data_IF_359900110028
#
_entry.id   IF_359900110028
#
_cell.length_a   1.000
_cell.length_b   1.000
_cell.length_c   1.000
_cell.angle_alpha   90.00
_cell.angle_beta   90.00
_cell.angle_gamma   90.00
#
_symmetry.space_group_name_H-M   'P 1'
#
loop_
_entity.id
_entity.type
_entity.pdbx_description
1 polymer ?
#
# COMPACT_ATOMS: atom_id res chain seq x y z
N UNK A 1 -1.17 12.71 29.66
CA UNK A 1 -0.16 13.17 28.65
C UNK A 1 0.72 12.05 27.73
N UNK A 2 0.13 12.09 26.57
CA UNK A 2 -0.25 11.22 25.15
C UNK A 2 1.41 11.58 24.39
N UNK A 3 2.54 11.27 24.81
CA UNK A 3 3.62 11.75 23.90
C UNK A 3 3.93 11.24 21.74
N UNK A 4 3.60 12.26 22.00
CA UNK A 4 3.53 11.79 19.73
C UNK A 4 4.75 12.48 19.58
N UNK A 5 5.43 11.00 19.27
CA UNK A 5 6.64 10.96 18.34
C UNK A 5 6.03 11.17 16.91
N UNK A 6 7.32 12.07 16.41
CA UNK A 6 6.90 12.45 15.36
C UNK A 6 8.52 12.01 14.22
N UNK A 7 8.10 11.08 13.69
CA UNK A 7 9.10 10.15 12.61
C UNK A 7 9.25 11.20 11.27
N UNK A 8 10.48 11.69 11.38
CA UNK A 8 10.87 12.13 9.97
C UNK A 8 11.11 10.83 8.98
N UNK A 9 10.81 10.77 8.00
CA UNK A 9 10.94 9.40 7.00
C UNK A 9 11.86 10.32 6.02
N UNK A 10 12.71 9.83 5.74
CA UNK A 10 13.75 9.62 4.50
C UNK A 10 13.36 8.17 3.57
N UNK A 11 13.04 8.78 2.60
CA UNK A 11 13.05 7.52 1.68
C UNK A 11 14.84 7.38 1.32
N UNK A 12 15.35 6.07 1.35
CA UNK A 12 16.78 6.00 0.50
C UNK A 12 16.25 4.91 -0.67
N UNK A 13 16.18 4.63 -1.79
CA UNK A 13 16.48 3.75 -2.87
C UNK A 13 17.62 3.06 -2.44
N UNK A 14 17.71 1.69 -1.95
CA UNK A 14 18.92 1.13 -1.98
C UNK A 14 18.62 -0.38 -3.37
N UNK A 15 19.79 -0.18 -4.41
CA UNK A 15 19.67 -1.06 -4.92
C UNK A 15 20.61 -2.33 -4.60
N UNK A 16 19.42 -3.44 -5.13
CA UNK A 16 20.46 -4.62 -4.11
C UNK A 16 21.00 -5.59 -4.61
N UNK A 17 22.58 -5.76 -4.80
CA UNK A 17 23.25 -6.78 -5.54
C UNK A 17 22.54 -7.87 -5.49
N UNK A 18 22.81 -8.94 -7.07
CA UNK A 18 22.56 -10.23 -6.83
C UNK A 18 22.85 -11.30 -6.12
N UNK A 19 22.30 -12.36 -5.52
CA UNK A 19 22.36 -13.41 -5.17
C UNK A 19 23.23 -14.23 -6.10
N UNK A 20 24.39 -14.93 -4.78
CA UNK A 20 24.92 -16.07 -5.64
C UNK A 20 24.90 -17.21 -4.55
N UNK A 21 24.27 -18.71 -5.20
CA UNK A 21 24.16 -19.58 -4.25
C UNK A 21 25.34 -19.95 -3.13
N UNK A 22 25.53 -20.52 -2.13
CA UNK A 22 26.33 -22.14 -1.90
C UNK A 22 25.06 -22.75 -0.69
N UNK A 23 24.92 -24.11 -1.95
CA UNK A 23 24.10 -25.07 -1.21
C UNK A 23 25.35 -25.95 -0.20
N UNK A 24 24.67 -26.37 0.84
CA UNK A 24 25.34 -27.30 2.06
C UNK A 24 24.59 -27.96 2.71
N UNK A 25 24.55 -29.28 2.19
CA UNK A 25 24.38 -30.81 3.39
C UNK A 25 25.22 -30.96 3.90
N UNK A 26 25.23 -31.66 5.08
CA UNK A 26 25.51 -32.57 5.88
C UNK A 26 24.78 -32.47 7.60
N UNK A 27 25.02 -33.70 8.02
CA UNK A 27 25.29 -35.17 8.01
C UNK A 27 24.35 -35.81 8.93
N UNK A 28 23.79 -37.29 9.11
CA UNK A 28 23.34 -37.67 10.24
C UNK A 28 23.93 -37.76 11.00
N UNK A 29 23.36 -38.45 12.07
CA UNK A 29 23.34 -39.26 13.69
C UNK A 29 23.51 -38.44 14.96
N UNK A 30 23.03 -38.33 15.76
CA UNK A 30 23.06 -40.15 16.61
C UNK A 30 22.14 -40.35 17.40
N UNK A 31 21.15 -41.90 17.30
CA UNK A 31 20.59 -41.67 18.59
C UNK A 31 21.65 -42.43 19.87
N UNK A 32 20.90 -42.07 20.81
CA UNK A 32 21.25 -42.59 22.67
C UNK A 32 20.11 -42.82 23.24
N UNK A 33 19.73 -44.23 23.42
CA UNK A 33 18.99 -44.89 23.94
C UNK A 33 19.48 -45.24 25.62
N UNK A 34 18.97 -43.74 26.48
CA UNK A 34 19.53 -45.19 27.88
C UNK A 34 18.59 -45.08 28.83
N UNK A 35 17.70 -46.28 28.84
CA UNK A 35 16.90 -46.17 29.70
C UNK A 35 17.58 -46.15 31.31
N UNK A 36 17.51 -45.42 31.79
CA UNK A 36 17.71 -45.52 33.66
C UNK A 36 16.00 -45.79 34.61
N UNK A 37 15.92 -47.15 34.98
CA UNK A 37 14.93 -47.85 35.54
C UNK A 37 15.29 -46.74 36.94
N UNK A 38 13.88 -46.15 37.08
CA UNK A 38 14.25 -45.39 38.69
C UNK A 38 12.68 -45.89 39.15
N UNK A 39 12.94 -46.43 40.11
CA UNK A 39 11.71 -47.16 41.15
C UNK A 39 10.52 -46.28 41.28
N UNK A 40 8.67 -47.32 41.14
CA UNK A 40 8.15 -46.43 41.03
C UNK A 40 7.65 -45.77 42.66
N UNK A 41 7.38 -44.82 43.12
CA UNK A 41 7.02 -44.56 44.01
C UNK A 41 5.69 -44.10 43.95
N UNK A 42 4.59 -44.73 44.10
CA UNK A 42 2.77 -44.68 44.56
C UNK A 42 2.79 -43.09 44.52
N UNK A 43 2.69 -42.48 43.40
CA UNK A 43 2.17 -40.85 43.07
C UNK A 43 0.51 -41.18 43.48
N UNK A 44 0.59 -40.03 44.85
CA UNK A 44 -1.11 -39.81 44.68
C UNK A 44 -1.73 -39.33 43.29
N UNK A 45 -2.97 -39.19 43.53
CA UNK A 45 -3.93 -38.88 42.21
C UNK A 45 -3.68 -37.64 42.01
N UNK A 46 -2.65 -37.34 40.84
CA UNK A 46 -2.67 -35.57 40.92
C UNK A 46 -3.82 -35.73 39.37
N UNK A 47 -4.96 -34.81 39.68
CA UNK A 47 -5.99 -34.51 39.09
C UNK A 47 -5.14 -33.47 38.34
N UNK A 48 -5.35 -34.02 36.92
CA UNK A 48 -4.72 -33.10 35.53
C UNK A 48 -5.01 -31.91 35.63
N UNK A 49 -4.31 -31.36 36.09
CA UNK A 49 -4.45 -29.47 35.78
C UNK A 49 -4.76 -29.46 34.26
N UNK A 50 -5.98 -28.88 34.31
CA UNK A 50 -6.49 -28.26 32.78
C UNK A 50 -5.75 -27.28 32.07
N UNK A 51 -4.26 -27.95 31.46
CA UNK A 51 -3.48 -26.86 30.77
C UNK A 51 -4.68 -26.05 30.10
N UNK A 52 -5.12 -25.01 30.53
CA UNK A 52 -5.54 -23.65 30.08
C UNK A 52 -4.49 -22.99 28.75
N UNK A 53 -4.41 -24.21 28.01
CA UNK A 53 -3.67 -23.72 26.32
C UNK A 53 -4.48 -22.74 25.99
N UNK A 54 -3.51 -21.31 26.71
CA UNK A 54 -4.45 -19.49 26.65
C UNK A 54 -4.38 -19.38 24.39
N UNK A 55 -5.68 -19.46 24.13
CA UNK A 55 -5.56 -19.83 22.96
C UNK A 55 -4.58 -18.94 21.84
N UNK A 56 -3.68 -18.63 20.89
CA UNK A 56 -2.77 -18.38 20.47
C UNK A 56 -3.37 -16.87 19.94
N UNK A 57 -2.98 -15.82 20.25
CA UNK A 57 -3.79 -14.68 20.09
C UNK A 57 -4.05 -15.08 18.42
N UNK A 58 -5.34 -14.65 17.96
CA UNK A 58 -5.68 -14.68 16.62
C UNK A 58 -4.63 -14.20 15.75
N UNK A 59 -4.36 -14.75 14.79
CA UNK A 59 -2.81 -14.48 14.12
C UNK A 59 -3.92 -13.44 13.18
N UNK A 60 -3.45 -11.56 13.34
CA UNK A 60 -3.97 -10.88 12.57
C UNK A 60 -3.90 -11.12 11.36
N UNK A 61 -4.86 -11.18 10.47
CA UNK A 61 -5.22 -12.03 8.85
C UNK A 61 -4.36 -11.14 7.82
N UNK A 62 -3.00 -11.94 7.46
CA UNK A 62 -2.37 -11.84 6.53
C UNK A 62 -2.69 -11.07 5.57
N UNK A 63 -2.13 -9.47 5.63
CA UNK A 63 -2.40 -8.69 4.46
C UNK A 63 -2.25 -8.90 3.23
N UNK A 64 -3.32 -8.35 2.44
CA UNK A 64 -3.31 -8.86 0.96
C UNK A 64 -3.20 -10.35 0.74
N UNK A 65 -3.75 -10.69 1.10
CA UNK A 65 -4.68 -12.64 1.00
C UNK A 65 -5.81 -12.45 0.26
N UNK A 66 -6.18 -13.52 -0.87
CA UNK A 66 -7.48 -13.22 -1.26
C UNK A 66 -8.48 -12.65 -0.33
N UNK A 67 -9.58 -12.39 -0.90
CA UNK A 67 -10.51 -11.17 -0.33
C UNK A 67 -11.20 -10.22 0.59
N UNK A 68 -9.23 -10.41 0.99
CA UNK A 68 -8.96 -9.57 1.92
C UNK A 68 -9.50 -7.63 1.55
N UNK A 69 -9.59 -6.77 2.85
CA UNK A 69 -10.55 -5.58 2.60
C UNK A 69 -9.61 -4.44 3.50
N UNK A 70 -9.57 -3.33 2.85
CA UNK A 70 -9.22 -2.13 3.81
C UNK A 70 -9.75 -0.57 3.22
N UNK A 71 -9.31 -0.05 4.22
CA UNK A 71 -9.64 1.44 3.86
C UNK A 71 -8.39 2.15 4.12
N UNK A 72 -7.86 3.45 2.85
CA UNK A 72 -6.74 4.36 3.50
C UNK A 72 -7.00 5.83 3.13
N UNK A 73 -6.57 6.66 3.62
CA UNK A 73 -6.46 7.92 3.36
C UNK A 73 -4.62 7.98 2.94
N UNK A 74 -4.92 9.05 2.03
CA UNK A 74 -3.33 9.34 1.06
C UNK A 74 -3.83 11.07 1.16
N UNK A 75 -2.40 11.40 1.27
CA UNK A 75 -1.95 12.56 0.61
C UNK A 75 -0.83 12.55 -0.49
N UNK A 76 -1.26 13.15 -0.97
CA UNK A 76 -0.32 13.79 -2.29
C UNK A 76 0.18 14.94 -2.58
N UNK A 77 1.50 15.06 -3.32
CA UNK A 77 1.88 15.72 -4.18
C UNK A 77 2.15 15.89 -5.90
N UNK A 78 1.86 16.37 -6.79
CA UNK A 78 1.70 16.27 -8.11
C UNK A 78 2.55 17.37 -8.57
N UNK A 79 4.24 17.09 -9.15
CA UNK A 79 5.20 18.15 -9.04
C UNK A 79 4.87 18.17 -10.72
N UNK A 80 4.47 19.34 -11.38
CA UNK A 80 4.38 19.54 -12.77
C UNK A 80 5.47 20.40 -13.45
N UNK A 81 5.74 20.60 -14.58
CA UNK A 81 6.57 21.51 -15.02
C UNK A 81 6.12 23.34 -14.24
N UNK A 82 7.03 23.14 -13.50
CA UNK A 82 7.11 25.03 -12.49
C UNK A 82 6.20 25.00 -11.63
N UNK A 83 5.13 24.26 -11.41
CA UNK A 83 3.43 23.76 -10.48
C UNK A 83 3.90 23.08 -9.45
N UNK A 84 2.82 23.08 -8.80
CA UNK A 84 2.92 21.83 -8.04
C UNK A 84 1.28 21.68 -7.01
N UNK A 85 0.20 20.48 -7.29
CA UNK A 85 -0.54 20.02 -7.02
C UNK A 85 -0.55 19.54 -5.38
N UNK A 86 -1.94 19.27 -5.50
CA UNK A 86 -2.35 18.55 -3.93
C UNK A 86 -3.31 17.48 -4.46
N UNK A 87 -3.58 16.26 -3.46
CA UNK A 87 -4.53 15.60 -3.72
C UNK A 87 -4.54 15.08 -2.10
N UNK A 88 -5.77 14.92 -1.50
CA UNK A 88 -6.41 13.91 -0.35
C UNK A 88 -7.25 13.04 -1.21
N UNK A 89 -6.85 12.18 -0.72
CA UNK A 89 -7.80 10.95 -1.49
C UNK A 89 -8.20 9.69 0.07
N UNK A 90 -9.50 9.50 -0.51
CA UNK A 90 -10.20 7.96 0.69
C UNK A 90 -10.17 7.21 -0.42
N UNK A 91 -9.44 5.76 0.05
CA UNK A 91 -9.56 4.56 -1.04
C UNK A 91 -9.85 3.47 -0.69
N UNK A 92 -10.83 2.96 -1.08
CA UNK A 92 -11.44 1.36 -0.56
C UNK A 92 -10.06 0.44 -1.54
N UNK A 93 -10.18 -0.76 -1.36
CA UNK A 93 -8.95 -1.66 -1.42
C UNK A 93 -10.12 -2.97 -1.04
N UNK A 94 -9.75 -3.79 -1.97
CA UNK A 94 -10.12 -5.36 -2.36
C UNK A 94 -9.11 -6.24 -2.66
N UNK A 95 -8.81 -7.05 -2.43
CA UNK A 95 -8.02 -8.24 -2.79
C UNK A 95 -8.96 -9.10 -3.23
N UNK A 96 -8.53 -9.31 -4.98
CA UNK A 96 -8.69 -10.42 -5.90
C UNK A 96 -8.29 -12.12 -5.66
N UNK A 97 -7.18 -11.64 -5.33
CA UNK A 97 -6.00 -12.75 -5.00
C UNK A 97 -4.62 -12.59 -4.17
N UNK A 98 -3.91 -13.13 -3.83
CA UNK A 98 -2.83 -12.81 -2.87
C UNK A 98 -1.61 -11.88 -3.61
N UNK A 99 -2.00 -11.77 -4.89
CA UNK A 99 -1.47 -10.57 -5.59
C UNK A 99 -1.97 -9.69 -6.27
N UNK A 100 -3.14 -9.51 -6.00
CA UNK A 100 -3.97 -8.81 -6.88
C UNK A 100 -4.94 -7.69 -6.42
N UNK A 101 -4.89 -6.55 -6.50
CA UNK A 101 -5.77 -5.19 -6.03
C UNK A 101 -6.29 -4.53 -6.57
N UNK A 102 -7.28 -4.70 -6.13
CA UNK A 102 -8.87 -3.45 -6.59
C UNK A 102 -8.63 -2.65 -5.98
N UNK A 103 -8.58 -0.78 -6.37
CA UNK A 103 -8.47 0.59 -5.74
C UNK A 103 -10.10 1.12 -6.19
N UNK A 104 -10.52 1.50 -5.35
CA UNK A 104 -11.68 2.45 -5.50
C UNK A 104 -11.35 3.77 -4.55
N UNK A 105 -10.77 4.88 -5.29
CA UNK A 105 -10.37 6.04 -4.89
C UNK A 105 -11.60 7.83 -5.29
N UNK A 106 -11.47 8.03 -4.01
CA UNK A 106 -12.32 9.29 -3.99
C UNK A 106 -11.52 10.78 -3.69
N UNK A 107 -10.52 11.23 -4.77
CA UNK A 107 -9.84 12.16 -4.39
C UNK A 107 -10.34 13.70 -3.94
N UNK A 108 -9.84 14.45 -3.52
CA UNK A 108 -10.23 16.23 -3.55
C UNK A 108 -8.94 17.18 -4.21
N UNK A 109 -8.60 17.72 -5.05
CA UNK A 109 -7.91 18.53 -5.51
C UNK A 109 -7.70 19.65 -5.14
N UNK A 110 -6.24 20.46 -5.49
CA UNK A 110 -6.37 21.88 -5.15
C UNK A 110 -5.05 22.04 -6.59
N UNK A 111 -5.05 22.58 -7.44
CA UNK A 111 -4.23 22.66 -9.00
C UNK A 111 -3.95 24.16 -8.58
N UNK A 112 -2.52 24.22 -8.58
CA UNK A 112 -1.21 25.56 -9.22
C UNK A 112 -1.13 25.46 -10.66
N UNK A 113 -2.03 26.44 -10.99
CA UNK A 113 -1.62 26.55 -12.49
C UNK A 113 -0.92 27.89 -12.77
N UNK A 114 0.02 27.66 -13.54
CA UNK A 114 0.68 29.28 -13.57
C UNK A 114 0.70 29.89 -14.94
N UNK A 115 -0.34 29.54 -15.50
CA UNK A 115 -1.01 30.78 -17.05
C UNK A 115 -2.21 30.75 -16.95
N UNK A 116 -2.61 30.81 -15.47
CA UNK A 116 -4.15 30.78 -15.98
C UNK A 116 -4.82 30.78 -14.01
N UNK A 117 -6.06 30.18 -13.59
CA UNK A 117 -6.67 30.58 -12.75
C UNK A 117 -6.22 28.93 -11.47
N UNK A 118 -6.56 29.02 -10.18
CA UNK A 118 -5.94 27.99 -9.37
C UNK A 118 -7.62 27.38 -9.21
N UNK A 119 -7.53 25.95 -9.56
CA UNK A 119 -8.89 25.64 -9.69
C UNK A 119 -8.85 24.59 -8.22
N UNK A 120 -9.84 23.79 -7.87
CA UNK A 120 -9.96 22.62 -7.03
C UNK A 120 -11.10 22.03 -7.57
N UNK A 121 -10.80 20.68 -7.09
CA UNK A 121 -11.62 19.73 -8.24
C UNK A 121 -11.99 18.31 -7.12
N UNK A 122 -12.93 17.59 -7.38
CA UNK A 122 -13.01 15.89 -6.99
C UNK A 122 -13.05 15.48 -8.15
N UNK A 123 -12.52 13.99 -7.79
CA UNK A 123 -11.85 12.85 -8.87
C UNK A 123 -12.84 11.82 -8.17
N UNK A 124 -13.25 10.68 -9.00
CA UNK A 124 -13.28 9.20 -8.43
C UNK A 124 -12.22 8.58 -9.56
N UNK A 125 -11.92 7.59 -9.21
CA UNK A 125 -10.84 6.48 -10.04
C UNK A 125 -10.94 4.96 -9.91
N UNK A 126 -10.90 4.45 -10.43
CA UNK A 126 -10.79 2.78 -10.17
C UNK A 126 -9.06 2.23 -10.47
N UNK A 127 -8.12 1.50 -9.66
CA UNK A 127 -6.90 1.40 -10.19
C UNK A 127 -7.09 -0.19 -9.48
N UNK A 128 -5.65 -0.49 -10.00
CA UNK A 128 -5.41 -2.12 -9.79
C UNK A 128 -3.89 -1.71 -9.25
N UNK A 129 -3.44 -2.72 -8.94
CA UNK A 129 -2.05 -2.74 -7.82
C UNK A 129 -1.73 -4.41 -7.90
N UNK A 130 -0.44 -4.84 -8.05
CA UNK A 130 -0.07 -5.70 -8.60
C UNK A 130 0.62 -5.95 -7.62
N UNK A 131 0.80 -6.85 -6.86
CA UNK A 131 2.08 -7.03 -5.10
C UNK A 131 3.25 -8.12 -5.92
N UNK A 132 3.97 -7.36 -6.44
CA UNK A 132 5.07 -8.38 -7.04
C UNK A 132 6.48 -8.95 -5.87
N UNK A 133 6.18 -7.93 -4.93
CA UNK A 133 7.44 -8.19 -3.88
C UNK A 133 6.87 -8.15 -2.51
N UNK A 134 7.87 -8.65 -1.59
CA UNK A 134 7.31 -8.53 -0.38
C UNK A 134 8.28 -9.75 0.71
N UNK A 135 7.96 -9.75 2.04
CA UNK A 135 8.69 -10.60 2.60
C UNK A 135 7.57 -11.50 2.83
N UNK A 136 8.04 -12.91 3.41
CA UNK A 136 6.95 -14.11 3.49
C UNK A 136 5.96 -13.93 4.64
N UNK A 137 5.75 -12.44 5.64
CA UNK A 137 5.20 -12.33 6.53
C UNK A 137 4.33 -11.58 5.95
N UNK A 138 4.44 -11.04 4.87
CA UNK A 138 3.69 -9.02 4.08
C UNK A 138 3.77 -8.30 5.28
N UNK A 139 5.49 -8.34 5.39
CA UNK A 139 5.85 -6.66 6.89
C UNK A 139 5.56 -5.99 6.10
N UNK A 140 6.19 -6.42 4.44
CA UNK A 140 6.02 -5.03 3.43
C UNK A 140 5.45 -6.24 2.27
N UNK A 141 4.87 -4.85 0.93
CA UNK A 141 5.05 -5.26 0.06
C UNK A 141 5.34 -4.22 -0.89
N UNK A 142 5.57 -4.49 -2.09
CA UNK A 142 6.11 -3.49 -3.17
C UNK A 142 5.03 -3.88 -4.17
N UNK A 143 4.58 -3.14 -5.10
CA UNK A 143 3.31 -2.69 -6.08
C UNK A 143 3.77 -2.31 -6.88
N UNK A 144 3.23 -2.50 -8.39
CA UNK A 144 2.48 -1.91 -9.69
C UNK A 144 1.22 -1.07 -9.69
N UNK A 145 1.20 -0.03 -9.53
CA UNK A 145 -0.18 0.61 -9.59
C UNK A 145 -0.50 1.29 -10.91
N UNK A 146 -1.47 0.77 -11.33
CA UNK A 146 -2.49 1.29 -12.87
C UNK A 146 -3.91 1.82 -12.52
N UNK A 147 -4.03 2.96 -13.04
CA UNK A 147 -5.22 3.68 -12.73
C UNK A 147 -6.02 4.21 -14.03
N UNK A 148 -7.62 4.38 -13.55
CA UNK A 148 -7.75 5.56 -14.78
C UNK A 148 -9.40 6.33 -14.05
N UNK A 149 -9.39 6.97 -14.29
CA UNK A 149 -10.86 7.87 -13.64
C UNK A 149 -11.34 9.12 -13.99
N UNK A 150 -12.14 9.89 -13.50
CA UNK A 150 -12.37 11.14 -14.08
C UNK A 150 -12.29 12.36 -13.02
N UNK A 151 -12.10 13.70 -13.76
CA UNK A 151 -11.93 14.55 -12.22
C UNK A 151 -13.02 15.35 -12.86
N UNK A 152 -13.86 16.24 -11.83
CA UNK A 152 -14.86 17.42 -12.25
C UNK A 152 -14.04 18.87 -11.06
N UNK A 153 -13.85 19.81 -11.69
CA UNK A 153 -13.00 21.01 -11.71
C UNK A 153 -14.28 21.91 -11.30
N UNK A 154 -13.66 22.91 -10.65
CA UNK A 154 -14.62 24.28 -10.75
C UNK A 154 -13.73 25.60 -11.98
N UNK A 155 -13.05 25.39 -12.54
CA UNK A 155 -12.03 25.45 -13.45
C UNK A 155 -11.63 24.55 -14.27
N UNK A 156 -10.91 24.80 -15.59
CA UNK A 156 -10.29 24.14 -16.34
C UNK A 156 -9.01 23.68 -16.10
N UNK A 157 -8.72 22.96 -16.09
CA UNK A 157 -7.86 21.58 -15.74
C UNK A 157 -7.23 20.75 -16.93
N UNK A 158 -5.65 21.05 -17.21
CA UNK A 158 -5.00 22.32 -17.37
C UNK A 158 -5.53 23.65 -17.90
N UNK A 159 -5.15 24.93 -17.74
CA UNK A 159 -5.21 26.41 -18.47
C UNK A 159 -5.74 25.98 -19.75
N UNK A 160 -7.00 26.14 -20.49
CA UNK A 160 -7.62 26.33 -22.13
C UNK A 160 -8.09 24.92 -21.89
N UNK A 161 -8.31 23.40 -21.05
CA UNK A 161 -8.77 22.68 -21.37
C UNK A 161 -9.83 22.49 -21.03
N UNK A 162 -10.45 21.44 -20.07
CA UNK A 162 -11.67 21.30 -19.97
C UNK A 162 -12.29 21.71 -18.04
N UNK A 163 -13.40 21.36 -17.41
CA UNK A 163 -13.68 21.20 -16.00
C UNK A 163 -13.89 19.92 -15.74
N UNK A 164 -13.52 18.88 -16.65
CA UNK A 164 -13.92 17.75 -16.76
C UNK A 164 -13.31 16.69 -17.51
N UNK A 165 -12.64 16.00 -16.82
CA UNK A 165 -11.13 15.83 -17.46
C UNK A 165 -11.08 13.94 -16.94
N UNK A 166 -10.02 13.30 -17.67
CA UNK A 166 -10.23 11.83 -17.53
C UNK A 166 -8.52 11.65 -16.90
N UNK A 167 -8.47 10.97 -15.91
CA UNK A 167 -7.62 10.96 -15.23
C UNK A 167 -6.54 9.58 -15.00
N UNK A 168 -5.52 9.33 -16.39
CA UNK A 168 -5.24 7.95 -16.47
C UNK A 168 -3.64 8.47 -15.21
N UNK A 169 -3.59 6.95 -14.48
CA UNK A 169 -2.22 7.03 -13.91
C UNK A 169 -1.09 5.74 -13.94
N UNK A 170 -0.27 5.62 -13.78
CA UNK A 170 0.56 4.45 -13.56
C UNK A 170 2.08 4.79 -12.68
N UNK A 171 2.12 3.41 -11.43
CA UNK A 171 3.35 4.01 -10.59
C UNK A 171 3.57 2.87 -10.20
N UNK A 172 4.34 2.95 -8.93
CA UNK A 172 5.10 1.67 -8.10
C UNK A 172 4.44 2.17 -6.59
N UNK A 173 4.40 1.68 -5.62
CA UNK A 173 4.45 1.58 -4.52
C UNK A 173 5.25 0.53 -3.46
N UNK A 174 5.05 1.06 -2.18
CA UNK A 174 5.09 -0.18 -0.89
C UNK A 174 3.96 0.42 0.12
N UNK A 175 3.81 -1.20 0.37
CA UNK A 175 3.02 -0.71 1.81
C UNK A 175 4.21 -1.01 3.42
N UNK A 176 3.95 -1.09 4.71
CA UNK A 176 4.52 -1.41 5.51
C UNK A 176 3.92 -1.22 6.74
N UNK A 177 3.68 -2.60 6.70
CA UNK A 177 3.04 -2.48 8.67
C UNK A 177 3.60 -1.68 9.51
N UNK A 178 2.33 -1.17 10.28
CA UNK A 178 3.08 -0.18 11.07
C UNK A 178 2.50 -0.94 12.62
N UNK A 179 4.31 -1.25 13.61
CA UNK A 179 4.31 -1.91 14.90
C UNK A 179 3.13 -3.18 14.61
N UNK A 180 2.88 -3.79 15.53
CA UNK A 180 2.45 -4.85 15.80
C UNK A 180 0.80 -4.88 15.19
N UNK A 181 0.07 -3.80 14.88
CA UNK A 181 -1.21 -4.28 14.36
C UNK A 181 -1.19 -4.31 13.24
N UNK A 182 -2.27 -3.95 12.37
CA UNK A 182 -3.33 -4.74 10.84
C UNK A 182 -2.90 -3.03 10.71
N UNK A 183 -2.59 -1.96 10.81
CA UNK A 183 -2.48 -0.68 10.33
C UNK A 183 -1.02 -0.64 9.13
N UNK A 184 -1.08 -0.13 8.38
CA UNK A 184 0.09 -0.19 6.98
C UNK A 184 0.41 1.35 6.85
N UNK A 185 1.37 2.13 6.78
CA UNK A 185 1.98 3.06 6.06
C UNK A 185 1.77 2.36 4.34
N UNK A 186 1.18 3.32 3.55
CA UNK A 186 0.79 3.27 2.07
C UNK A 186 2.03 4.29 1.60
N UNK A 187 2.78 4.10 0.87
CA UNK A 187 3.64 5.24 0.41
C UNK A 187 4.13 4.55 -0.88
N UNK A 188 4.08 5.69 -2.46
CA UNK A 188 4.40 5.72 -3.71
C UNK A 188 4.84 7.12 -4.46
N UNK A 189 5.01 6.22 -5.78
CA UNK A 189 5.35 7.81 -6.32
C UNK A 189 4.29 7.52 -8.11
N UNK A 190 3.93 7.93 -8.50
CA UNK A 190 3.45 7.80 -10.05
C UNK A 190 3.48 8.71 -10.91
N UNK A 191 3.47 8.44 -12.15
CA UNK A 191 2.58 9.33 -13.01
C UNK A 191 1.38 9.41 -13.11
N UNK A 192 1.24 11.18 -13.56
CA UNK A 192 -0.39 11.06 -12.74
C UNK A 192 -1.11 12.02 -14.11
N UNK A 193 -1.51 11.74 -14.73
CA UNK A 193 -2.04 12.46 -16.25
C UNK A 193 -3.62 13.63 -16.20
N UNK A 194 -3.86 13.92 -16.55
CA UNK A 194 -4.82 14.54 -16.89
C UNK A 194 -5.24 15.73 -17.87
N UNK A 195 -5.86 14.68 -18.86
CA UNK A 195 -6.52 15.42 -20.52
C UNK A 195 -8.28 15.66 -20.28
N UNK A 196 -9.15 16.09 -21.86
CA UNK A 196 -10.42 15.96 -21.75
C UNK A 196 -10.61 14.78 -23.03
N UNK A 197 -9.56 13.68 -22.62
CA UNK A 197 -9.34 12.94 -23.99
C UNK A 197 -9.93 12.65 -25.07
N UNK A 198 -9.64 14.23 -25.68
CA UNK A 198 -10.04 14.92 -26.79
C UNK A 198 -11.83 15.09 -27.22
N UNK A 199 -12.35 14.75 -26.44
CA UNK A 199 -13.87 15.16 -26.09
C UNK A 199 -14.51 16.48 -27.38
N UNK A 200 -13.76 17.38 -26.95
CA UNK A 200 -13.59 18.77 -27.88
C UNK A 200 -13.24 18.51 -29.04
N UNK A 201 -12.47 17.65 -29.38
CA UNK A 201 -11.81 17.59 -30.76
C UNK A 201 -10.33 17.17 -30.61
N UNK A 202 -9.71 16.62 -31.69
CA UNK A 202 -8.25 16.29 -31.57
C UNK A 202 -7.24 17.48 -31.43
N UNK A 203 -7.80 18.76 -31.98
CA UNK A 203 -6.95 20.34 -31.65
C UNK A 203 -7.29 20.66 -31.03
N UNK A 204 -7.65 19.80 -29.87
CA UNK A 204 -8.17 20.73 -28.73
C UNK A 204 -8.26 20.26 -27.37
N UNK A 205 -6.46 19.49 -26.83
CA UNK A 205 -6.88 18.21 -25.79
C UNK A 205 -5.46 19.00 -24.94
N UNK A 206 -5.56 19.84 -24.66
CA UNK A 206 -4.30 20.41 -23.37
C UNK A 206 -4.09 19.37 -22.39
N UNK A 207 -3.07 18.80 -21.86
CA UNK A 207 -2.64 17.87 -20.93
C UNK A 207 -1.74 18.11 -20.14
N UNK A 208 -2.02 17.92 -19.12
CA UNK A 208 -1.40 18.11 -17.47
C UNK A 208 -0.48 16.95 -17.10
N UNK A 209 0.65 17.10 -17.14
CA UNK A 209 1.46 15.66 -16.92
C UNK A 209 2.10 15.89 -15.59
N UNK A 210 2.33 14.89 -14.61
CA UNK A 210 2.91 15.39 -13.12
C UNK A 210 3.53 13.83 -12.95
N UNK A 211 5.15 13.82 -12.07
CA UNK A 211 4.88 13.42 -11.69
C UNK A 211 4.65 13.24 -10.12
N UNK A 212 4.08 12.40 -9.13
CA UNK A 212 3.17 12.53 -8.25
C UNK A 212 3.55 11.59 -7.00
N UNK A 213 4.18 12.32 -6.01
CA UNK A 213 3.99 11.55 -4.30
C UNK A 213 2.94 10.93 -3.98
N UNK A 214 2.87 10.36 -3.00
CA UNK A 214 1.38 10.12 -2.21
C UNK A 214 2.25 9.05 -0.78
N UNK A 215 1.91 9.54 0.04
CA UNK A 215 1.93 9.04 1.66
C UNK A 215 0.57 8.89 2.24
N UNK A 216 0.19 7.69 2.99
CA UNK A 216 -0.96 7.36 3.01
C UNK A 216 -0.90 6.59 4.69
N UNK A 217 -2.21 6.01 5.30
CA UNK A 217 -2.50 5.07 6.17
C UNK A 217 -3.63 4.38 6.18
N UNK A 218 -3.25 3.01 5.37
CA UNK A 218 -4.33 2.08 5.47
C UNK A 218 -4.44 1.30 6.83
N UNK A 219 -5.69 0.93 6.57
CA UNK A 219 -6.59 -0.13 7.59
C UNK A 219 -7.21 -1.16 7.03
N UNK A 220 -6.57 -2.57 7.60
CA UNK A 220 -7.58 -3.58 7.61
C UNK A 220 -9.02 -3.70 8.20
N UNK A 221 -9.72 -4.64 7.39
CA UNK A 221 -11.11 -4.47 8.30
C UNK A 221 -11.74 -6.71 7.62
#
# INVERSE_FOLDING_TARGET
>A
MIRAALALIIVLVASSPSRAEAFHLDDASLKLDTTAALAAQPEAPVEPAASSVDPAPEGNPAFGLEGHRAWSMQFGTALVHDSTDYNLSFNLHHFLDDDFELLLSFGGWLFDQQDGDSAAGGSFSFGFRYHALGDEQRDWTGYFDFGIGILGANDEVPDGGTAFDFIPRAGVGATFRLGDGPERLDVGVRWQHISNATILGSDDNPARDSLMFYVGIMVPF
#
